data_IF_353808159895
#
_entry.id   IF_353808159895
#
_cell.length_a   1.000
_cell.length_b   1.000
_cell.length_c   1.000
_cell.angle_alpha   90.00
_cell.angle_beta   90.00
_cell.angle_gamma   90.00
#
_symmetry.space_group_name_H-M   'P 1'
#
loop_
_entity.id
_entity.type
_entity.pdbx_description
1 polymer ?
#
# COMPACT_ATOMS: atom_id res chain seq x y z
N UNK A 1 -6.23 -2.41 3.92
CA UNK A 1 -6.38 -3.62 3.14
C UNK A 1 -5.86 -5.12 3.30
N UNK A 2 -5.29 -5.13 4.32
CA UNK A 2 -5.06 -6.36 5.34
C UNK A 2 -6.23 -7.28 5.78
N UNK A 3 -7.40 -6.83 5.90
CA UNK A 3 -8.64 -7.32 6.44
C UNK A 3 -9.10 -8.58 5.94
N UNK A 4 -8.79 -8.80 4.80
CA UNK A 4 -9.49 -9.74 3.39
C UNK A 4 -8.86 -10.68 3.67
N UNK A 5 -7.14 -10.70 3.62
CA UNK A 5 -6.71 -11.89 3.69
C UNK A 5 -6.55 -12.48 4.97
N UNK A 6 -6.43 -11.71 6.41
CA UNK A 6 -6.75 -11.77 7.65
C UNK A 6 -8.04 -12.50 7.87
N UNK A 7 -9.44 -12.44 7.26
CA UNK A 7 -10.32 -12.89 7.42
C UNK A 7 -10.53 -14.25 6.89
N UNK A 8 -10.21 -14.62 5.52
CA UNK A 8 -9.91 -16.03 5.02
C UNK A 8 -9.17 -16.83 5.85
N UNK A 9 -7.98 -15.78 6.73
CA UNK A 9 -7.43 -17.14 7.53
C UNK A 9 -8.19 -17.71 8.69
N UNK A 10 -8.56 -16.36 9.30
CA UNK A 10 -9.71 -17.13 10.52
C UNK A 10 -10.62 -17.57 10.06
N UNK A 11 -11.46 -17.89 9.23
CA UNK A 11 -12.25 -19.18 8.75
C UNK A 11 -11.95 -20.35 8.25
N UNK A 12 -10.52 -20.16 8.44
CA UNK A 12 -9.81 -21.71 7.85
C UNK A 12 -10.02 -22.22 6.53
N UNK A 13 -9.91 -20.65 5.28
CA UNK A 13 -9.59 -21.06 4.13
C UNK A 13 -8.29 -21.00 3.35
N UNK A 14 -8.03 -21.96 2.86
CA UNK A 14 -6.74 -21.50 2.34
C UNK A 14 -7.01 -21.28 0.54
N UNK A 15 -6.23 -20.13 -0.19
CA UNK A 15 -6.90 -20.01 -1.23
C UNK A 15 -5.84 -19.16 -1.90
N UNK A 16 -5.55 -19.23 -3.22
CA UNK A 16 -4.78 -18.72 -3.94
C UNK A 16 -5.70 -17.00 -4.19
N UNK A 17 -5.12 -15.97 -4.40
CA UNK A 17 -5.82 -14.79 -4.57
C UNK A 17 -4.32 -13.23 -4.87
N UNK A 18 -4.87 -12.09 -5.50
CA UNK A 18 -4.07 -11.69 -5.58
C UNK A 18 -3.79 -10.46 -4.94
N UNK A 19 -4.23 -10.45 -3.61
CA UNK A 19 -4.25 -9.41 -2.96
C UNK A 19 -3.09 -9.51 -1.99
N UNK A 20 -2.77 -7.74 -2.49
CA UNK A 20 -1.30 -7.36 -1.57
C UNK A 20 -1.39 -7.19 -0.26
N UNK A 21 -2.59 -7.22 0.75
CA UNK A 21 -2.42 -7.26 1.83
C UNK A 21 -2.16 -8.11 3.00
N UNK A 22 -1.60 -8.28 4.02
CA UNK A 22 -1.06 -8.96 4.77
C UNK A 22 -2.01 -9.39 5.93
N UNK A 23 -1.71 -10.89 6.21
CA UNK A 23 -2.65 -11.97 7.13
C UNK A 23 -2.27 -11.28 8.49
N UNK A 24 -3.01 -10.54 9.12
CA UNK A 24 -2.70 -10.59 10.50
C UNK A 24 -2.93 -10.90 11.65
N UNK A 25 -3.35 -12.21 11.44
CA UNK A 25 -3.02 -13.34 12.50
C UNK A 25 -1.53 -14.16 12.59
N UNK A 26 -0.69 -13.96 11.33
CA UNK A 26 0.66 -14.25 11.43
C UNK A 26 1.41 -13.53 11.18
N UNK A 27 1.41 -11.78 10.69
CA UNK A 27 2.58 -10.82 11.16
C UNK A 27 1.66 -9.74 11.23
N UNK A 28 1.95 -8.69 11.89
CA UNK A 28 1.90 -7.20 11.21
C UNK A 28 2.45 -6.81 10.47
N UNK A 29 2.16 -5.89 9.64
CA UNK A 29 2.84 -5.20 8.32
C UNK A 29 3.81 -3.96 8.65
N UNK A 30 3.39 -3.60 9.85
CA UNK A 30 4.28 -2.08 10.51
C UNK A 30 3.62 -0.99 9.73
N UNK A 31 2.63 -1.16 8.76
CA UNK A 31 2.19 -0.26 7.74
C UNK A 31 1.08 -0.03 7.49
N UNK A 32 0.91 1.32 7.28
CA UNK A 32 -0.41 1.79 6.86
C UNK A 32 -0.86 2.85 5.88
N UNK A 33 -1.38 2.19 4.58
CA UNK A 33 -1.83 3.35 3.50
C UNK A 33 -3.19 3.85 3.80
N UNK A 34 -2.63 5.43 3.33
CA UNK A 34 -4.09 6.25 3.61
C UNK A 34 -4.02 7.25 2.14
N UNK A 35 -5.36 7.35 1.84
CA UNK A 35 -5.34 8.60 0.63
C UNK A 35 -6.78 8.96 0.90
N UNK A 36 -6.10 10.47 0.85
CA UNK A 36 -7.13 11.88 0.99
C UNK A 36 -7.09 12.29 -0.19
N UNK A 37 -7.77 12.59 -1.30
CA UNK A 37 -7.64 12.88 -2.51
C UNK A 37 -7.30 12.74 -3.44
N UNK A 38 -6.15 13.38 -3.82
CA UNK A 38 -4.71 13.07 -4.61
C UNK A 38 -3.55 13.04 -3.50
N UNK A 39 -3.70 13.37 -2.36
CA UNK A 39 -2.47 13.05 -1.80
C UNK A 39 -2.72 11.15 -1.28
N UNK A 40 -1.40 10.87 -0.96
CA UNK A 40 -1.18 9.74 -0.56
C UNK A 40 -0.32 9.45 0.89
N UNK A 41 -0.75 8.94 1.89
CA UNK A 41 -0.10 8.93 2.91
C UNK A 41 0.45 7.30 3.18
N UNK A 42 2.06 6.95 3.36
CA UNK A 42 2.65 6.23 3.75
C UNK A 42 3.12 6.25 5.17
N UNK A 43 2.33 5.17 6.12
CA UNK A 43 3.21 5.38 7.25
C UNK A 43 3.62 3.93 7.37
N UNK A 44 4.79 3.92 8.01
CA UNK A 44 5.57 2.62 8.09
C UNK A 44 6.60 2.88 9.78
N UNK A 45 5.92 1.75 10.66
CA UNK A 45 6.36 2.09 11.87
C UNK A 45 6.08 3.71 12.61
N UNK A 46 7.09 4.52 12.82
CA UNK A 46 6.52 6.05 13.11
C UNK A 46 6.93 7.27 11.82
N UNK A 47 7.56 6.51 10.86
CA UNK A 47 7.47 7.46 9.69
C UNK A 47 6.72 7.49 8.72
N UNK A 48 6.07 8.73 8.81
CA UNK A 48 5.12 8.81 7.31
C UNK A 48 5.65 9.81 6.35
N UNK A 49 5.56 9.21 5.15
CA UNK A 49 5.73 9.74 3.94
C UNK A 49 4.39 9.89 2.97
N UNK A 50 4.43 11.07 2.87
CA UNK A 50 3.77 12.17 2.01
C UNK A 50 3.72 12.16 0.62
N UNK A 51 2.79 12.00 -0.35
CA UNK A 51 3.03 12.36 -1.77
C UNK A 51 2.27 13.02 -2.31
N UNK A 52 2.53 13.78 -3.14
CA UNK A 52 1.32 14.39 -3.54
C UNK A 52 1.74 14.83 -5.09
N UNK A 53 0.91 15.21 -6.00
CA UNK A 53 0.78 15.41 -7.33
C UNK A 53 1.73 16.70 -7.78
N UNK A 54 3.02 16.82 -8.76
CA UNK A 54 3.91 17.40 -8.90
C UNK A 54 4.39 18.10 -7.85
N UNK A 55 4.60 17.35 -6.51
CA UNK A 55 5.59 17.79 -5.76
C UNK A 55 6.52 17.07 -5.05
N UNK A 56 7.75 17.39 -4.47
CA UNK A 56 8.60 16.66 -3.65
C UNK A 56 8.04 16.06 -2.50
N UNK A 57 8.05 15.41 -2.41
CA UNK A 57 8.35 13.76 -1.12
C UNK A 57 8.10 14.42 -0.18
N UNK A 58 7.49 14.63 1.08
CA UNK A 58 7.80 14.95 1.85
C UNK A 58 7.65 13.90 3.50
N UNK A 59 8.35 14.03 4.23
CA UNK A 59 8.20 13.02 5.45
C UNK A 59 8.64 13.63 7.21
N UNK A 60 7.77 12.79 7.89
CA UNK A 60 7.56 13.17 9.05
C UNK A 60 7.88 11.98 10.05
N UNK A 61 8.42 11.90 11.19
CA UNK A 61 8.16 11.43 12.39
C UNK A 61 7.08 11.59 12.86
N UNK A 62 6.45 10.70 13.00
CA UNK A 62 4.57 10.28 13.83
C UNK A 62 4.82 10.06 14.84
N UNK A 63 4.56 10.93 15.74
CA UNK A 63 3.86 10.27 17.36
C UNK A 63 2.72 10.44 17.80
N UNK A 64 2.15 9.28 18.11
CA UNK A 64 0.71 9.11 18.17
C UNK A 64 0.14 10.35 19.82
N UNK A 65 -0.78 11.09 19.48
CA UNK A 65 -1.72 10.75 18.63
C UNK A 65 -1.61 11.57 16.99
N UNK A 66 -1.29 12.45 17.02
CA UNK A 66 -1.35 13.72 16.15
C UNK A 66 -0.10 14.38 16.06
N UNK A 67 1.14 13.92 16.38
CA UNK A 67 2.43 14.86 16.49
C UNK A 67 2.97 14.41 15.33
N UNK A 68 3.87 15.21 14.20
CA UNK A 68 4.39 15.10 13.05
C UNK A 68 5.54 16.02 13.47
N UNK A 69 6.92 15.68 13.28
CA UNK A 69 7.76 16.44 13.25
C UNK A 69 8.58 16.02 11.68
N UNK A 70 8.77 17.32 11.05
CA UNK A 70 9.46 16.84 9.91
C UNK A 70 10.74 16.24 9.76
N UNK A 71 11.14 15.51 9.11
CA UNK A 71 12.72 14.79 8.88
C UNK A 71 13.19 14.90 7.80
N UNK A 72 14.43 15.04 7.46
CA UNK A 72 15.47 14.62 6.05
C UNK A 72 14.38 13.13 5.27
N UNK A 73 14.39 13.38 4.02
CA UNK A 73 13.41 12.46 3.17
C UNK A 73 14.35 10.90 2.93
N UNK A 74 13.30 10.12 3.77
CA UNK A 74 14.13 8.73 3.15
C UNK A 74 14.34 8.53 1.63
N UNK A 75 15.28 8.14 0.73
CA UNK A 75 14.44 7.80 -0.90
C UNK A 75 14.34 6.15 -0.87
N UNK A 76 14.34 5.34 -0.10
CA UNK A 76 14.01 4.32 -0.12
C UNK A 76 12.78 3.99 0.55
N UNK A 77 12.05 4.41 1.22
CA UNK A 77 11.06 4.87 1.94
C UNK A 77 10.01 5.57 1.03
N UNK A 78 10.68 6.81 0.10
CA UNK A 78 9.90 7.41 -0.87
C UNK A 78 9.66 6.58 -1.98
N UNK A 79 10.67 5.50 -2.58
CA UNK A 79 10.46 4.28 -3.70
C UNK A 79 9.27 3.75 -3.58
N UNK A 80 9.31 2.69 -1.97
CA UNK A 80 8.15 2.12 -2.09
C UNK A 80 7.18 2.76 -1.18
N UNK A 81 6.53 3.76 -0.99
CA UNK A 81 5.53 4.40 -1.27
C UNK A 81 5.09 4.62 -2.26
N UNK A 82 5.74 5.25 -3.10
CA UNK A 82 5.55 5.33 -4.59
C UNK A 82 5.06 4.29 -5.43
N UNK A 83 5.76 2.87 -5.11
CA UNK A 83 5.18 1.41 -5.81
C UNK A 83 3.90 1.26 -5.18
N UNK A 84 3.40 1.26 -4.01
CA UNK A 84 1.98 1.17 -3.53
C UNK A 84 1.22 2.15 -4.09
N UNK A 85 1.44 3.36 -4.19
CA UNK A 85 0.45 4.64 -4.91
C UNK A 85 0.23 4.05 -6.46
N UNK A 86 1.24 3.68 -6.97
CA UNK A 86 1.05 3.54 -8.09
C UNK A 86 0.10 2.15 -8.51
N UNK A 87 0.45 0.85 -7.92
CA UNK A 87 -0.11 -0.34 -7.95
C UNK A 87 -1.18 -0.36 -8.16
N UNK A 88 -2.49 0.39 -7.81
CA UNK A 88 -3.92 -0.24 -8.01
C UNK A 88 -4.16 0.76 -9.58
N UNK A 89 -3.66 1.59 -9.67
CA UNK A 89 -3.58 1.91 -11.34
C UNK A 89 -3.21 1.10 -12.54
N UNK A 90 -1.57 1.15 -11.84
CA UNK A 90 -0.87 -0.11 -12.86
C UNK A 90 -1.68 -1.11 -12.71
N UNK A 91 -2.37 -2.11 -11.65
CA UNK A 91 -3.01 -3.50 -11.74
C UNK A 91 -4.23 -3.54 -12.43
N UNK A 92 -5.35 -2.58 -12.56
CA UNK A 92 -6.09 -2.02 -13.11
C UNK A 92 -6.06 -2.15 -14.62
N UNK A 93 -5.09 -1.24 -14.89
CA UNK A 93 -4.66 -0.87 -16.24
C UNK A 93 -4.44 -1.78 -17.10
N UNK A 94 -3.60 -2.61 -16.63
CA UNK A 94 -2.58 -3.77 -17.74
C UNK A 94 -3.53 -5.32 -16.32
N UNK A 95 -4.62 -5.39 -16.02
CA UNK A 95 -5.46 -6.40 -15.31
C UNK A 95 -4.76 -7.33 -15.19
N UNK A 96 -3.75 -6.97 -14.46
CA UNK A 96 -2.83 -7.50 -12.85
C UNK A 96 -3.14 -8.12 -11.54
N UNK A 97 -4.65 -7.90 -11.53
CA UNK A 97 -4.84 -8.23 -9.98
C UNK A 97 -6.33 -9.40 -10.59
N UNK A 98 -5.04 -10.34 -11.11
CA UNK A 98 -6.16 -11.72 -11.57
C UNK A 98 -4.89 -12.74 -10.26
N UNK A 99 -5.40 -13.97 -11.05
CA UNK A 99 -4.47 -15.38 -10.15
C UNK A 99 -3.82 -15.30 -10.58
N UNK A 100 -2.41 -15.86 -9.99
CA UNK A 100 -1.20 -16.22 -10.87
C UNK A 100 -1.19 -17.18 -12.06
N UNK A 101 -0.71 -16.93 -13.23
CA UNK A 101 -0.86 -17.58 -14.08
C UNK A 101 -1.92 -17.48 -15.40
N UNK A 102 -3.14 -16.47 -14.66
CA UNK A 102 -3.85 -15.78 -15.82
C UNK A 102 -3.26 -15.02 -16.29
N UNK A 103 -3.40 -14.80 -17.74
CA UNK A 103 -3.26 -13.60 -18.24
C UNK A 103 -4.45 -13.18 -18.86
N UNK A 104 -5.13 -12.01 -18.25
CA UNK A 104 -6.27 -11.34 -18.64
C UNK A 104 -6.46 -11.19 -20.31
N UNK A 105 -6.77 -11.60 -21.43
CA UNK A 105 -6.62 -11.27 -22.94
C UNK A 105 -7.18 -9.33 -22.23
N UNK A 106 -6.06 -7.91 -22.53
CA UNK A 106 -6.21 -6.98 -22.56
C UNK A 106 -7.13 -6.42 -23.68
N UNK A 107 -8.71 -6.33 -23.47
CA UNK A 107 -9.81 -5.58 -24.33
C UNK A 107 -8.70 -4.02 -24.48
N UNK A 108 -8.03 -3.91 -25.09
CA UNK A 108 -7.62 -2.60 -25.90
C UNK A 108 -9.40 -1.35 -26.17
N UNK A 109 -9.16 -0.85 -25.28
CA UNK A 109 -9.93 0.58 -25.49
C UNK A 109 -9.72 1.62 -26.03
#
# INVERSE_FOLDING_TARGET
>A
IDLPPTLLSLIGVDTEHPMIGHDLTRSSPGRAIMQYDNTYGYLKENDLLVLAPSKTPVQYRYTAPEDYAPVALNPELATEALAHALWPSWAYREGRYCLPGHTPEVVAR
#
